data_IF_490206506586
#
_entry.id   IF_490206506586
#
_cell.length_a   1.000
_cell.length_b   1.000
_cell.length_c   1.000
_cell.angle_alpha   90.00
_cell.angle_beta   90.00
_cell.angle_gamma   90.00
#
_symmetry.space_group_name_H-M   'P 1'
#
loop_
_entity.id
_entity.type
_entity.pdbx_description
1 polymer ?
#
# COMPACT_ATOMS: atom_id res chain seq x y z
N UNK A 1 1.29 -6.97 26.34
CA UNK A 1 0.11 -7.59 25.77
C UNK A 1 -0.76 -6.72 24.89
N UNK A 2 -0.69 -5.32 26.53
CA UNK A 2 -1.21 -4.29 26.04
C UNK A 2 -0.76 -2.99 24.85
N UNK A 3 0.32 -3.28 24.40
CA UNK A 3 0.25 -2.25 23.56
C UNK A 3 -0.18 -2.11 21.69
N UNK A 4 -0.03 -3.77 21.99
CA UNK A 4 -0.62 -4.17 20.87
C UNK A 4 -2.14 -3.63 20.50
N UNK A 5 -2.61 -3.76 21.51
CA UNK A 5 -4.33 -3.91 20.93
C UNK A 5 -5.05 -2.14 20.68
N UNK A 6 -3.75 -1.33 21.02
CA UNK A 6 -3.68 0.39 20.94
C UNK A 6 -3.43 0.80 19.38
N UNK A 7 -2.38 -0.14 19.19
CA UNK A 7 -2.03 -0.48 17.83
C UNK A 7 -3.39 -0.42 16.46
N UNK A 8 -3.80 -1.49 17.31
CA UNK A 8 -4.95 -1.82 16.74
C UNK A 8 -5.82 -0.67 16.26
N UNK A 9 -6.45 -0.24 17.24
CA UNK A 9 -7.44 0.12 17.44
C UNK A 9 -7.10 1.73 16.69
N UNK A 10 -6.02 2.46 17.05
CA UNK A 10 -5.42 3.56 16.06
C UNK A 10 -5.06 3.13 15.14
N UNK A 11 -4.56 2.20 14.43
CA UNK A 11 -4.84 1.76 13.14
C UNK A 11 -5.86 1.60 12.10
N UNK A 12 -6.53 1.09 13.07
CA UNK A 12 -8.10 0.59 12.19
C UNK A 12 -8.84 1.90 12.19
N UNK A 13 -9.02 2.72 12.88
CA UNK A 13 -9.60 4.14 13.08
C UNK A 13 -8.58 4.90 12.43
N UNK A 14 -7.47 5.09 12.23
CA UNK A 14 -6.54 6.07 11.14
C UNK A 14 -7.07 5.44 9.55
N UNK A 15 -7.30 4.32 9.68
CA UNK A 15 -7.68 4.03 7.89
C UNK A 15 -8.93 3.94 7.26
N UNK A 16 -10.01 3.77 8.74
CA UNK A 16 -10.91 4.31 8.41
C UNK A 16 -11.26 5.87 7.77
N UNK A 17 -10.34 6.78 8.79
CA UNK A 17 -10.08 8.31 8.30
C UNK A 17 -9.55 8.46 6.85
N UNK A 18 -8.29 7.66 6.31
CA UNK A 18 -8.05 7.37 4.96
C UNK A 18 -9.07 6.66 3.96
N UNK A 19 -10.47 5.96 4.11
CA UNK A 19 -10.94 5.98 3.27
C UNK A 19 -11.91 6.75 3.16
N UNK A 20 -12.23 7.67 4.18
CA UNK A 20 -13.35 9.09 3.85
C UNK A 20 -12.54 10.26 3.23
N UNK A 21 -10.94 10.57 3.06
CA UNK A 21 -10.34 10.73 2.63
C UNK A 21 -9.96 11.07 1.17
N UNK A 22 -9.90 9.43 0.52
CA UNK A 22 -9.73 9.20 -1.09
C UNK A 22 -11.75 9.75 -1.15
N UNK A 23 -12.31 9.20 -0.78
CA UNK A 23 -13.65 9.56 -1.53
C UNK A 23 -13.43 11.37 -1.76
N UNK A 24 -13.10 12.29 -0.90
CA UNK A 24 -12.89 13.32 -1.07
C UNK A 24 -11.74 13.97 -2.01
N UNK A 25 -10.61 12.95 -2.33
CA UNK A 25 -9.45 13.51 -3.36
C UNK A 25 -9.89 14.01 -4.63
N UNK A 26 -9.66 14.46 -5.02
CA UNK A 26 -9.05 15.41 -6.34
C UNK A 26 -7.75 15.24 -7.06
N UNK A 27 -7.94 15.10 -8.11
CA UNK A 27 -6.57 15.24 -9.00
C UNK A 27 -5.69 16.25 -8.47
N UNK A 28 -4.62 15.78 -8.45
CA UNK A 28 -3.17 17.15 -7.85
C UNK A 28 -3.39 17.94 -9.20
N UNK A 29 -3.08 19.35 -8.69
CA UNK A 29 -3.00 20.17 -9.59
C UNK A 29 -1.35 20.63 -9.21
N UNK A 30 -0.75 20.23 -8.56
CA UNK A 30 0.77 20.17 -8.46
C UNK A 30 1.65 19.73 -10.18
N UNK A 31 2.62 19.82 -10.44
CA UNK A 31 3.24 19.37 -11.74
C UNK A 31 3.65 18.02 -11.50
N UNK A 32 3.90 17.68 -12.85
CA UNK A 32 3.88 15.95 -12.85
C UNK A 32 5.53 15.89 -12.17
N UNK A 33 6.29 16.37 -12.28
CA UNK A 33 7.69 15.97 -11.78
C UNK A 33 7.78 16.16 -10.21
N UNK A 34 7.01 17.07 -9.45
CA UNK A 34 6.67 17.35 -8.10
C UNK A 34 5.92 16.45 -7.63
N UNK A 35 4.61 15.64 -8.14
CA UNK A 35 4.21 14.38 -7.90
C UNK A 35 4.77 13.57 -8.03
N UNK A 36 5.86 12.86 -8.83
CA UNK A 36 6.47 12.20 -9.23
C UNK A 36 7.46 11.89 -8.37
N UNK A 37 8.17 12.83 -7.91
CA UNK A 37 9.36 12.90 -6.87
C UNK A 37 8.53 12.67 -5.59
N UNK A 38 7.75 13.04 -5.10
CA UNK A 38 6.68 12.86 -3.50
C UNK A 38 6.27 11.53 -3.31
N UNK A 39 6.18 10.95 -4.97
CA UNK A 39 5.44 9.63 -4.49
C UNK A 39 6.99 8.50 -4.62
N UNK A 40 7.83 8.87 -5.45
CA UNK A 40 9.43 8.52 -5.63
C UNK A 40 9.53 8.18 -3.87
N UNK A 41 9.85 9.52 -2.85
CA UNK A 41 10.34 9.37 -1.76
C UNK A 41 9.63 8.84 -0.91
N UNK A 42 8.55 8.58 -1.27
CA UNK A 42 7.38 7.84 -0.11
C UNK A 42 7.83 6.86 -0.20
N UNK A 43 8.26 6.31 -1.03
CA UNK A 43 8.54 4.84 -1.40
C UNK A 43 9.98 4.29 -1.10
N UNK A 44 10.61 4.99 -1.30
CA UNK A 44 12.17 5.10 -1.26
C UNK A 44 12.67 5.28 0.78
N UNK A 45 11.84 5.57 1.36
CA UNK A 45 11.69 6.45 2.64
C UNK A 45 10.59 5.41 3.74
N UNK A 46 9.63 4.49 2.77
CA UNK A 46 8.98 3.20 3.69
C UNK A 46 9.93 2.10 4.23
N UNK A 47 10.28 2.23 5.37
CA UNK A 47 10.42 1.40 6.29
C UNK A 47 9.46 -0.26 6.32
N UNK A 48 8.32 -0.41 5.87
CA UNK A 48 7.97 -1.55 5.48
C UNK A 48 8.26 -2.07 4.21
N UNK A 49 8.78 -1.08 3.41
CA UNK A 49 8.85 -1.39 2.00
C UNK A 49 10.39 -1.99 2.15
N UNK A 50 11.19 -1.16 2.31
CA UNK A 50 12.02 -1.52 2.71
C UNK A 50 13.12 -2.70 3.45
N UNK A 51 12.00 -3.62 4.45
CA UNK A 51 12.10 -4.25 5.40
C UNK A 51 11.41 -5.70 4.34
N UNK A 52 10.81 -5.66 3.84
CA UNK A 52 9.91 -6.64 2.99
C UNK A 52 11.10 -7.07 1.56
N UNK A 53 11.44 -5.88 1.29
CA UNK A 53 12.47 -6.32 0.18
C UNK A 53 13.91 -7.29 0.79
N UNK A 54 14.34 -6.99 1.83
CA UNK A 54 15.54 -7.53 2.50
C UNK A 54 14.96 -9.33 2.87
N UNK A 55 13.85 -9.31 3.49
CA UNK A 55 13.34 -10.11 4.08
C UNK A 55 12.39 -11.22 3.04
N UNK A 56 12.07 -10.69 2.39
CA UNK A 56 11.46 -11.54 0.60
C UNK A 56 12.83 -11.79 -0.27
N UNK A 57 13.07 -11.13 -0.26
CA UNK A 57 14.63 -11.36 -1.18
C UNK A 57 15.54 -12.46 -0.93
N UNK A 58 16.19 -11.92 0.50
CA UNK A 58 16.72 -13.34 1.35
C UNK A 58 16.25 -14.72 1.12
N UNK A 59 14.55 -14.72 1.29
CA UNK A 59 14.17 -15.70 1.52
C UNK A 59 13.93 -16.80 -0.22
N UNK A 60 13.87 -15.51 -0.93
CA UNK A 60 13.77 -16.37 -2.56
C UNK A 60 14.99 -17.01 -3.00
N UNK A 61 16.25 -16.31 -2.50
CA UNK A 61 17.42 -16.84 -3.02
C UNK A 61 17.67 -18.29 -1.95
N UNK A 62 17.25 -17.93 -0.67
CA UNK A 62 17.37 -19.33 -0.01
C UNK A 62 16.89 -20.76 -0.33
N UNK A 63 15.63 -19.76 -1.16
CA UNK A 63 14.59 -21.24 -1.48
C UNK A 63 14.71 -21.62 -3.23
N UNK A 64 15.43 -20.99 -3.94
CA UNK A 64 14.80 -21.04 -5.53
C UNK A 64 16.74 -20.53 -5.99
N UNK A 65 18.01 -20.35 -4.84
CA UNK A 65 18.78 -20.15 -5.18
C UNK A 65 19.02 -18.70 -6.35
N UNK A 66 20.22 -18.61 -6.75
CA UNK A 66 20.19 -17.06 -7.41
C UNK A 66 19.42 -17.02 -8.84
N UNK A 67 19.21 -18.43 -9.29
CA UNK A 67 18.71 -18.09 -10.83
C UNK A 67 17.20 -17.57 -10.57
N UNK A 68 16.71 -16.92 -9.51
CA UNK A 68 14.90 -16.33 -9.10
C UNK A 68 15.30 -15.12 -9.86
N UNK A 69 16.38 -14.51 -9.20
CA UNK A 69 17.16 -12.93 -9.17
C UNK A 69 16.33 -12.03 -10.91
N UNK A 70 17.08 -12.59 -11.86
CA UNK A 70 16.20 -12.14 -13.22
C UNK A 70 14.57 -12.05 -13.38
N UNK A 71 14.25 -13.24 -12.85
CA UNK A 71 12.83 -13.06 -12.93
C UNK A 71 12.73 -12.55 -12.15
N UNK A 72 12.25 -12.22 -10.91
CA UNK A 72 12.01 -11.22 -9.84
C UNK A 72 12.15 -10.04 -10.37
N UNK A 73 13.27 -9.76 -10.54
CA UNK A 73 13.23 -8.17 -10.89
C UNK A 73 13.16 -7.87 -11.94
N UNK A 74 13.13 -8.74 -13.06
CA UNK A 74 12.57 -9.00 -14.54
C UNK A 74 11.04 -8.21 -13.80
N UNK A 75 10.52 -9.14 -13.41
CA UNK A 75 8.58 -9.11 -12.77
C UNK A 75 8.60 -7.55 -12.45
N UNK A 76 9.55 -6.71 -11.38
CA UNK A 76 9.44 -5.94 -10.66
C UNK A 76 9.53 -4.52 -11.66
N UNK A 77 10.55 -4.51 -12.84
CA UNK A 77 10.64 -3.62 -13.65
C UNK A 77 9.58 -3.62 -14.69
N UNK A 78 8.97 -4.50 -14.99
CA UNK A 78 7.49 -4.42 -15.76
C UNK A 78 7.25 -3.81 -15.11
N UNK A 79 6.60 -4.41 -14.00
CA UNK A 79 5.65 -3.86 -13.31
C UNK A 79 5.88 -2.20 -12.57
N UNK A 80 6.74 -1.81 -12.23
CA UNK A 80 6.93 -0.21 -11.94
C UNK A 80 6.82 0.57 -12.87
N UNK A 81 7.24 -0.05 -14.61
CA UNK A 81 7.15 0.71 -15.54
C UNK A 81 5.87 0.77 -16.21
N UNK A 82 4.68 -0.28 -16.26
CA UNK A 82 3.98 -0.77 -16.64
C UNK A 82 2.31 0.12 -16.16
N UNK A 83 2.61 0.06 -15.02
CA UNK A 83 1.32 -0.08 -13.92
C UNK A 83 1.58 2.13 -13.97
N UNK A 84 2.60 2.74 -13.71
CA UNK A 84 2.64 4.15 -14.17
C UNK A 84 2.44 4.56 -15.65
N UNK A 85 2.87 3.46 -16.35
CA UNK A 85 2.36 3.93 -18.16
C UNK A 85 0.73 3.88 -18.11
N UNK A 86 0.03 2.74 -17.92
CA UNK A 86 -0.91 2.66 -17.94
C UNK A 86 -1.82 3.34 -17.05
N UNK A 87 -1.72 4.25 -15.86
CA UNK A 87 -2.50 5.34 -14.79
C UNK A 87 -2.36 6.50 -15.69
N UNK A 88 -1.09 6.73 -16.51
CA UNK A 88 -0.87 8.16 -16.73
C UNK A 88 -1.88 8.49 -18.02
N UNK A 89 -1.62 7.13 -18.87
CA UNK A 89 -2.36 6.81 -20.43
C UNK A 89 -4.16 6.97 -19.92
N UNK A 90 -4.66 5.80 -18.99
CA UNK A 90 -6.26 6.17 -18.96
C UNK A 90 -6.55 6.11 -17.63
N UNK A 91 -6.13 6.59 -16.55
CA UNK A 91 -6.29 7.18 -15.21
C UNK A 91 -6.99 8.38 -15.19
N UNK A 92 -7.59 9.13 -15.75
CA UNK A 92 -8.22 9.80 -16.12
C UNK A 92 -9.69 9.54 -15.83
N UNK A 93 -9.95 8.89 -17.00
CA UNK A 93 -11.35 7.59 -17.11
C UNK A 93 -11.81 7.05 -15.66
N UNK A 94 -10.65 6.56 -15.16
CA UNK A 94 -10.86 5.25 -14.48
C UNK A 94 -10.89 6.31 -12.62
N UNK A 95 -10.80 7.32 -12.96
CA UNK A 95 -10.10 8.22 -11.83
C UNK A 95 -11.80 7.78 -10.86
N UNK A 96 -13.11 7.87 -10.86
CA UNK A 96 -13.60 7.53 -10.20
C UNK A 96 -14.06 6.18 -9.95
N UNK A 97 -13.57 5.34 -10.46
CA UNK A 97 -13.84 3.20 -10.32
C UNK A 97 -12.25 3.64 -9.15
N UNK A 98 -11.56 4.12 -9.44
CA UNK A 98 -10.71 3.79 -8.68
C UNK A 98 -10.76 4.24 -7.13
N UNK A 99 -11.22 5.22 -6.81
CA UNK A 99 -11.55 5.96 -6.03
C UNK A 99 -12.77 5.65 -4.80
N UNK A 100 -13.62 4.08 -5.63
CA UNK A 100 -14.66 3.46 -4.85
C UNK A 100 -14.36 2.94 -4.60
N UNK A 101 -13.42 1.86 -5.78
CA UNK A 101 -12.39 0.45 -4.50
C UNK A 101 -11.79 0.88 -4.05
N UNK A 102 -10.86 1.80 -3.84
CA UNK A 102 -9.79 2.33 -2.95
C UNK A 102 -10.93 2.07 -1.40
N UNK A 103 -12.01 2.98 -1.72
CA UNK A 103 -12.79 3.70 -0.70
C UNK A 103 -13.38 1.70 0.31
N UNK A 104 -13.52 1.37 -0.69
CA UNK A 104 -14.60 -0.08 -0.51
C UNK A 104 -13.43 -1.13 0.44
N UNK A 105 -12.51 -1.21 -0.39
CA UNK A 105 -10.89 -1.86 -0.08
C UNK A 105 -10.56 -1.14 1.71
N UNK A 106 -10.14 -0.07 1.82
CA UNK A 106 -9.69 0.73 3.15
C UNK A 106 -10.86 0.50 4.13
N UNK A 107 -12.45 0.48 3.91
CA UNK A 107 -13.04 0.51 4.67
C UNK A 107 -13.20 -1.19 5.11
N UNK A 108 -13.10 -1.96 4.28
CA UNK A 108 -13.18 -3.46 4.27
C UNK A 108 -12.22 -3.64 5.57
N UNK A 109 -10.78 -3.33 5.33
CA UNK A 109 -9.54 -3.61 5.97
C UNK A 109 -9.49 -2.98 7.28
N UNK A 110 -10.49 -1.75 7.10
CA UNK A 110 -10.70 -0.60 8.50
C UNK A 110 -11.44 -1.45 10.03
N UNK A 111 -12.48 -1.67 9.27
CA UNK A 111 -13.30 -2.42 9.90
C UNK A 111 -12.39 -4.21 10.53
N UNK A 112 -12.03 -4.52 9.52
CA UNK A 112 -11.56 -6.06 10.00
C UNK A 112 -10.56 -5.59 11.33
N UNK A 113 -9.92 -4.25 10.81
CA UNK A 113 -8.77 -4.13 12.10
C UNK A 113 -9.19 -4.12 13.34
N UNK A 114 -10.17 -3.39 13.27
CA UNK A 114 -11.02 -2.90 14.42
C UNK A 114 -11.68 -4.10 15.20
N UNK A 115 -12.45 -5.09 14.63
CA UNK A 115 -13.10 -6.15 14.94
C UNK A 115 -11.72 -7.48 15.45
N UNK A 116 -10.78 -7.12 14.91
CA UNK A 116 -9.71 -7.88 15.17
C UNK A 116 -9.18 -7.31 16.60
N UNK A 117 -8.86 -5.78 16.60
CA UNK A 117 -8.51 -5.19 17.68
C UNK A 117 -9.22 -5.65 19.22
N UNK A 118 -10.65 -5.31 18.98
CA UNK A 118 -11.93 -5.66 19.93
C UNK A 118 -12.18 -6.97 20.44
N UNK A 119 -12.00 -7.67 19.40
CA UNK A 119 -11.91 -9.22 19.83
C UNK A 119 -10.91 -9.91 20.53
N UNK A 120 -9.43 -9.10 20.50
CA UNK A 120 -8.40 -9.35 20.80
C UNK A 120 -7.99 -9.02 22.86
N UNK A 121 -9.41 -7.70 22.89
CA UNK A 121 -9.09 -7.36 24.27
C UNK A 121 -10.74 -8.01 24.98
N UNK A 122 -11.50 -8.40 24.28
CA UNK A 122 -12.41 -9.39 24.75
C UNK A 122 -12.30 -10.63 25.52
N UNK A 123 -10.84 -11.18 24.94
CA UNK A 123 -10.44 -12.41 25.56
C UNK A 123 -9.10 -12.13 26.38
N UNK A 124 -9.20 -10.95 27.41
CA UNK A 124 -8.05 -10.73 27.97
C UNK A 124 -8.06 -10.59 29.37
#
# INVERSE_FOLDING_TARGET
>A
MKIRYIFYIIGGTFMIWLAFDVLKSKLSSRDRKANYIVGLTMGLTNPFQITWWITSGLFMIQEFGLLIVPGFFGGIIIWITLFPFIVNRYGKGLSNIIRVISFIILIAFGIYILLKGFFLISHL
#
